data_IF_709064406814
#
_entry.id   IF_709064406814
#
_cell.length_a   1.000
_cell.length_b   1.000
_cell.length_c   1.000
_cell.angle_alpha   90.00
_cell.angle_beta   90.00
_cell.angle_gamma   90.00
#
_symmetry.space_group_name_H-M   'P 1'
#
loop_
_entity.id
_entity.type
_entity.pdbx_description
1 polymer ?
#
# COMPACT_ATOMS: atom_id res chain seq x y z
N UNK A 1 8.76 17.56 -41.41
CA UNK A 1 8.44 17.81 -40.26
C UNK A 1 7.10 17.03 -39.83
N UNK A 2 6.06 17.07 -40.73
CA UNK A 2 4.71 15.83 -40.56
C UNK A 2 4.87 14.45 -40.38
N UNK A 3 5.94 13.81 -41.62
CA UNK A 3 6.15 12.71 -42.09
C UNK A 3 6.78 12.22 -40.95
N UNK A 4 7.44 12.88 -40.14
CA UNK A 4 8.81 12.29 -39.15
C UNK A 4 8.06 11.87 -37.99
N UNK A 5 6.85 12.45 -37.38
CA UNK A 5 6.03 12.31 -36.16
C UNK A 5 4.97 10.78 -36.41
N UNK A 6 4.24 10.73 -37.39
CA UNK A 6 3.52 9.74 -37.52
C UNK A 6 4.40 8.31 -37.94
N UNK A 7 5.67 8.40 -38.35
CA UNK A 7 6.71 7.23 -38.42
C UNK A 7 6.93 6.75 -36.48
N UNK A 8 6.99 7.87 -36.21
CA UNK A 8 7.36 7.84 -35.01
C UNK A 8 6.33 7.29 -33.83
N UNK A 9 5.01 7.81 -34.01
CA UNK A 9 3.86 7.27 -33.48
C UNK A 9 4.10 5.57 -33.70
N UNK A 10 4.10 5.60 -35.45
CA UNK A 10 3.69 3.77 -35.88
C UNK A 10 4.40 2.90 -35.31
N UNK A 11 5.99 3.45 -34.99
CA UNK A 11 6.89 2.78 -34.16
C UNK A 11 6.24 2.17 -32.98
N UNK A 12 5.85 3.37 -31.90
CA UNK A 12 5.13 3.25 -30.48
C UNK A 12 4.23 2.27 -30.59
N UNK A 13 3.63 2.11 -31.54
CA UNK A 13 1.76 1.65 -31.31
C UNK A 13 2.22 -0.05 -31.52
N UNK A 14 3.11 -0.06 -32.55
CA UNK A 14 4.00 -1.67 -32.63
C UNK A 14 4.84 -2.09 -32.01
N UNK A 15 5.58 -1.25 -31.38
CA UNK A 15 6.13 -1.86 -29.93
C UNK A 15 5.46 -2.31 -28.90
N UNK A 16 4.85 -1.27 -28.67
CA UNK A 16 3.81 -1.79 -27.52
C UNK A 16 2.75 -2.72 -27.65
N UNK A 17 2.77 -3.31 -29.18
CA UNK A 17 1.12 -4.46 -29.65
C UNK A 17 2.44 -5.61 -29.77
N UNK A 18 3.72 -5.59 -29.23
CA UNK A 18 4.62 -6.55 -29.77
C UNK A 18 4.60 -6.92 -28.12
N UNK A 19 4.61 -5.75 -27.80
CA UNK A 19 5.47 -6.16 -26.14
C UNK A 19 4.08 -6.74 -25.45
N UNK A 20 2.91 -6.61 -26.01
CA UNK A 20 1.72 -7.21 -25.58
C UNK A 20 1.43 -8.66 -26.04
N UNK A 21 2.40 -9.05 -27.35
CA UNK A 21 1.97 -10.53 -27.64
C UNK A 21 0.91 -10.08 -29.05
N UNK A 22 0.87 -9.29 -29.20
CA UNK A 22 -0.26 -9.62 -29.71
C UNK A 22 0.34 -9.00 -31.44
N UNK A 23 -0.72 -9.74 -32.61
CA UNK A 23 -0.57 -9.83 -33.75
C UNK A 23 -0.99 -8.50 -34.20
N UNK A 24 -0.85 -8.16 -35.61
CA UNK A 24 -1.87 -7.07 -36.15
C UNK A 24 -2.89 -7.24 -36.59
N UNK A 25 -3.57 -8.47 -36.17
CA UNK A 25 -5.06 -9.47 -36.57
C UNK A 25 -5.51 -8.67 -34.88
N UNK A 26 -5.01 -8.91 -34.12
CA UNK A 26 -5.56 -8.77 -32.21
C UNK A 26 -5.88 -7.59 -32.29
N UNK A 27 -5.32 -6.17 -32.63
CA UNK A 27 -5.10 -5.22 -32.48
C UNK A 27 -6.28 -4.72 -33.39
N UNK A 28 -6.39 -5.24 -34.85
CA UNK A 28 -7.66 -4.96 -35.44
C UNK A 28 -8.63 -5.50 -35.06
N UNK A 29 -8.88 -6.75 -34.40
CA UNK A 29 -10.02 -7.05 -33.50
C UNK A 29 -10.48 -5.79 -32.64
N UNK A 30 -9.46 -5.99 -31.86
CA UNK A 30 -10.26 -4.94 -30.70
C UNK A 30 -10.33 -3.55 -30.79
N UNK A 31 -9.87 -3.00 -32.07
CA UNK A 31 -10.49 -1.24 -32.63
C UNK A 31 -11.15 -1.70 -33.55
N UNK A 32 -11.59 -2.66 -33.72
CA UNK A 32 -13.15 -2.94 -35.00
C UNK A 32 -12.54 -2.38 -36.22
N UNK A 33 -11.91 -2.72 -36.51
CA UNK A 33 -10.57 -2.70 -37.80
C UNK A 33 -10.43 -3.50 -38.74
N UNK A 34 -9.30 -3.06 -39.70
CA UNK A 34 -8.84 -3.85 -40.58
C UNK A 34 -7.11 -4.43 -40.35
N UNK A 35 -6.33 -5.23 -40.79
CA UNK A 35 -5.07 -5.39 -40.20
C UNK A 35 -4.38 -4.52 -41.21
N UNK A 36 -5.20 -4.30 -42.52
CA UNK A 36 -4.48 -3.61 -43.20
C UNK A 36 -4.52 -1.57 -43.08
N UNK A 37 -5.26 -1.72 -41.68
CA UNK A 37 -5.31 -0.48 -41.48
C UNK A 37 -4.29 -0.16 -40.09
N UNK A 38 -4.62 -1.41 -39.10
CA UNK A 38 -3.24 -1.29 -38.57
C UNK A 38 -2.10 -0.99 -39.13
N UNK A 39 -1.85 -1.95 -40.04
CA UNK A 39 -0.33 -2.15 -40.55
C UNK A 39 -0.01 -0.61 -41.51
N UNK A 40 -1.23 0.02 -42.21
CA UNK A 40 -0.84 1.34 -42.36
C UNK A 40 -0.50 2.51 -41.21
N UNK A 41 -0.88 2.36 -40.37
CA UNK A 41 -1.08 3.36 -39.01
C UNK A 41 0.62 2.60 -38.31
N UNK A 42 1.06 1.16 -38.28
CA UNK A 42 2.61 1.30 -37.89
C UNK A 42 3.83 1.50 -38.61
N UNK A 43 3.27 1.89 -40.13
CA UNK A 43 4.12 2.23 -41.26
C UNK A 43 4.03 3.63 -40.98
N UNK A 44 3.28 4.68 -40.35
CA UNK A 44 3.57 5.79 -40.70
C UNK A 44 2.68 6.79 -41.51
N UNK A 45 1.57 5.42 -42.16
CA UNK A 45 1.16 6.25 -43.58
C UNK A 45 -0.31 6.85 -43.15
N UNK A 46 -1.19 6.66 -42.00
CA UNK A 46 -2.13 7.44 -41.84
C UNK A 46 -2.24 7.86 -40.77
N UNK A 47 -2.93 9.14 -40.64
CA UNK A 47 -3.39 9.88 -39.55
C UNK A 47 -4.82 9.51 -39.09
N UNK A 48 -4.28 10.27 -37.97
CA UNK A 48 -4.96 9.18 -36.50
C UNK A 48 -5.51 10.22 -36.19
N UNK A 49 -6.87 10.72 -35.60
CA UNK A 49 -7.53 11.34 -34.58
C UNK A 49 -6.86 10.93 -33.46
N UNK A 50 -7.15 12.19 -32.57
CA UNK A 50 -6.87 12.03 -30.84
C UNK A 50 -7.69 10.55 -30.19
N UNK A 51 -8.93 10.57 -30.80
CA UNK A 51 -10.16 9.56 -29.96
C UNK A 51 -9.41 8.13 -30.98
N UNK A 52 -8.59 7.97 -31.90
CA UNK A 52 -8.40 6.71 -32.78
C UNK A 52 -7.10 6.41 -31.67
N UNK A 53 -6.21 7.45 -31.57
CA UNK A 53 -4.82 7.19 -30.49
C UNK A 53 -5.38 6.90 -29.17
N UNK A 54 -6.30 7.04 -28.25
CA UNK A 54 -6.56 6.73 -27.06
C UNK A 54 -7.33 5.55 -27.09
N UNK A 55 -8.40 5.07 -28.31
CA UNK A 55 -8.45 3.80 -28.26
C UNK A 55 -7.27 2.81 -28.13
N UNK A 56 -6.44 3.46 -29.11
CA UNK A 56 -5.19 2.43 -29.15
C UNK A 56 -4.76 2.14 -28.01
N UNK A 57 -4.11 3.31 -27.19
CA UNK A 57 -3.44 3.45 -25.85
C UNK A 57 -4.50 2.36 -24.86
N UNK A 58 -6.04 2.39 -24.93
CA UNK A 58 -6.83 1.90 -23.92
C UNK A 58 -6.81 0.19 -24.46
N UNK A 59 -6.45 -0.04 -25.54
CA UNK A 59 -6.68 -1.23 -26.39
C UNK A 59 -5.15 -2.37 -26.05
N UNK A 60 -3.94 -1.39 -26.27
CA UNK A 60 -2.91 -1.87 -25.81
C UNK A 60 -2.63 -1.65 -24.67
N UNK A 61 -3.29 -0.85 -23.46
CA UNK A 61 -2.24 -0.57 -21.93
C UNK A 61 -1.19 0.03 -22.11
N UNK A 62 -1.03 1.53 -22.65
CA UNK A 62 -0.04 2.07 -23.31
C UNK A 62 -0.75 3.51 -23.61
N UNK A 63 -0.02 4.17 -22.60
CA UNK A 63 -0.46 5.99 -23.12
C UNK A 63 0.42 6.82 -23.92
N UNK A 64 -0.33 6.63 -24.81
CA UNK A 64 0.24 7.38 -26.18
C UNK A 64 0.09 8.40 -26.13
N UNK A 65 -0.81 8.99 -25.94
CA UNK A 65 -1.47 10.56 -25.38
C UNK A 65 -1.70 10.79 -24.22
N UNK A 66 -0.38 11.71 -23.79
CA UNK A 66 -0.38 12.57 -22.75
C UNK A 66 -0.62 14.36 -22.99
N UNK A 67 -1.81 14.66 -22.25
CA UNK A 67 -1.91 16.35 -22.48
C UNK A 67 -1.06 16.99 -21.31
N UNK A 68 0.20 16.94 -21.38
CA UNK A 68 0.74 17.46 -20.83
C UNK A 68 2.71 16.76 -21.14
N UNK A 69 3.59 17.69 -20.72
CA UNK A 69 4.98 16.75 -21.62
C UNK A 69 5.56 15.71 -20.59
N UNK A 70 5.61 14.52 -20.92
CA UNK A 70 6.28 13.94 -20.92
C UNK A 70 7.53 13.66 -20.10
N UNK A 71 7.99 14.57 -18.97
CA UNK A 71 9.18 14.91 -18.70
C UNK A 71 9.02 15.41 -16.54
N UNK A 72 9.59 15.72 -15.76
CA UNK A 72 9.50 16.54 -14.59
C UNK A 72 8.65 17.70 -14.71
N UNK A 73 7.90 17.41 -14.35
CA UNK A 73 6.72 18.82 -14.38
C UNK A 73 7.22 19.91 -13.45
N UNK A 74 8.15 20.51 -13.73
CA UNK A 74 8.40 22.03 -13.09
C UNK A 74 7.55 22.99 -13.06
N UNK A 75 6.77 23.38 -11.74
CA UNK A 75 5.89 24.35 -11.13
C UNK A 75 6.95 25.43 -11.12
N UNK A 76 6.78 27.26 -12.10
CA UNK A 76 7.00 28.32 -11.76
C UNK A 76 6.38 29.16 -10.78
N UNK A 77 6.67 29.30 -9.78
CA UNK A 77 5.59 30.38 -8.65
C UNK A 77 6.34 31.69 -8.80
N UNK A 78 5.50 32.19 -9.63
CA UNK A 78 5.45 33.52 -9.34
C UNK A 78 5.22 34.62 -8.15
N UNK A 79 5.97 35.17 -7.15
CA UNK A 79 6.19 35.91 -6.02
C UNK A 79 5.37 37.18 -6.09
N UNK A 80 4.70 37.91 -4.76
CA UNK A 80 4.10 38.66 -4.64
C UNK A 80 2.36 38.49 -3.79
N UNK A 81 2.10 37.60 -4.67
CA UNK A 81 0.83 37.25 -4.24
C UNK A 81 0.53 36.59 -2.32
N UNK A 82 -0.42 37.67 -2.17
CA UNK A 82 -0.57 37.32 -0.58
C UNK A 82 -2.04 36.20 -0.66
N UNK A 83 -2.18 35.02 -0.35
CA UNK A 83 -2.72 34.27 -0.31
C UNK A 83 -3.78 34.45 1.28
N UNK A 84 -5.27 34.27 0.42
CA UNK A 84 -5.99 34.22 1.51
C UNK A 84 -6.83 33.51 0.83
N UNK A 85 -8.03 32.72 2.31
CA UNK A 85 -8.84 32.17 2.00
C UNK A 85 -8.97 30.55 3.31
N UNK A 86 -10.03 29.60 2.56
CA UNK A 86 -9.77 28.29 3.39
C UNK A 86 -9.65 27.17 2.28
N UNK A 87 -9.04 26.19 2.83
CA UNK A 87 -8.95 25.15 2.00
C UNK A 87 -8.94 23.80 3.08
N UNK A 88 -10.19 23.02 2.17
CA UNK A 88 -10.47 21.43 2.78
C UNK A 88 -9.13 20.90 2.39
N UNK A 89 -8.28 20.29 4.05
CA UNK A 89 -7.83 19.08 4.06
C UNK A 89 -7.47 17.89 3.69
N UNK A 90 -6.97 17.45 2.80
CA UNK A 90 -7.15 15.38 2.46
C UNK A 90 -7.19 14.75 3.85
N UNK A 91 -7.45 13.63 4.06
CA UNK A 91 -7.27 13.03 5.05
C UNK A 91 -6.06 12.41 5.22
N UNK A 92 -5.28 11.98 6.55
CA UNK A 92 -3.89 11.66 6.91
C UNK A 92 -4.06 9.95 5.86
N UNK A 93 -1.94 10.29 4.90
CA UNK A 93 -1.77 9.26 4.40
C UNK A 93 -1.41 7.96 5.25
N UNK A 94 -0.43 8.72 6.33
CA UNK A 94 0.38 7.70 7.29
C UNK A 94 -0.78 7.08 8.40
N UNK A 95 -2.03 7.73 8.64
CA UNK A 95 -2.76 6.87 9.37
C UNK A 95 -3.22 6.11 8.73
N UNK A 96 -3.96 6.25 7.34
CA UNK A 96 -4.82 5.33 6.56
C UNK A 96 -3.85 4.31 6.22
N UNK A 97 -2.94 4.28 5.69
CA UNK A 97 -1.96 2.54 5.62
C UNK A 97 -1.75 2.13 7.01
N UNK A 98 -1.77 2.47 7.92
CA UNK A 98 -1.44 2.05 9.15
C UNK A 98 -2.68 1.37 9.88
N UNK A 99 -4.30 2.23 9.73
CA UNK A 99 -5.45 1.60 9.69
C UNK A 99 -5.75 0.04 8.85
N UNK A 100 -5.25 0.16 7.42
CA UNK A 100 -5.09 -0.64 6.29
C UNK A 100 -4.35 -1.92 7.32
N UNK A 101 -3.49 -2.05 7.50
CA UNK A 101 -2.53 -3.01 8.59
C UNK A 101 -3.81 -3.53 9.75
N UNK A 102 -3.79 -2.25 10.36
CA UNK A 102 -4.76 -2.82 11.81
C UNK A 102 -5.68 -3.37 11.57
N UNK A 103 -6.73 -3.49 10.05
CA UNK A 103 -7.72 -4.27 9.75
C UNK A 103 -7.72 -5.49 9.45
N UNK A 104 -6.49 -6.48 9.58
CA UNK A 104 -6.11 -7.40 9.10
C UNK A 104 -6.08 -7.89 11.14
N UNK A 105 -6.58 -7.25 12.22
CA UNK A 105 -6.34 -7.93 13.33
C UNK A 105 -8.23 -7.92 13.63
N UNK A 106 -9.05 -7.42 12.74
CA UNK A 106 -10.30 -8.06 12.82
C UNK A 106 -10.80 -9.29 12.40
N UNK A 107 -11.63 -9.85 12.38
CA UNK A 107 -12.09 -11.09 11.82
C UNK A 107 -13.50 -10.45 11.23
N UNK A 108 -14.31 -9.73 11.29
CA UNK A 108 -15.35 -8.86 10.60
C UNK A 108 -14.85 -7.76 9.99
N UNK A 109 -16.46 -6.95 9.84
CA UNK A 109 -15.54 -6.12 8.72
C UNK A 109 -15.38 -4.38 9.19
N UNK A 110 -14.28 -3.89 8.64
CA UNK A 110 -14.24 -2.67 8.87
C UNK A 110 -14.53 -1.64 8.05
N UNK A 111 -15.05 -0.46 8.22
CA UNK A 111 -15.47 0.14 7.39
C UNK A 111 -14.06 1.36 7.48
N UNK A 112 -13.22 2.08 7.01
CA UNK A 112 -12.21 3.36 7.29
C UNK A 112 -13.23 4.84 6.35
N UNK A 113 -13.16 5.72 7.00
CA UNK A 113 -14.00 6.61 6.31
C UNK A 113 -12.80 7.49 5.40
N UNK A 114 -13.76 8.11 4.53
CA UNK A 114 -12.42 9.17 3.58
C UNK A 114 -10.78 8.38 3.38
N UNK A 115 -10.70 7.56 2.80
CA UNK A 115 -9.18 7.06 2.67
C UNK A 115 -9.09 7.90 1.90
N UNK A 116 -7.79 8.46 1.69
CA UNK A 116 -6.69 8.92 0.69
C UNK A 116 -6.65 7.70 -0.63
N UNK A 117 -7.07 8.24 -1.61
CA UNK A 117 -6.86 7.28 -3.06
C UNK A 117 -5.83 7.75 -3.28
N UNK A 118 -4.46 6.88 -2.71
CA UNK A 118 -2.91 7.09 -3.50
C UNK A 118 -2.24 5.86 -3.82
N UNK A 119 -1.31 6.26 -4.40
CA UNK A 119 -0.18 5.01 -4.78
C UNK A 119 0.08 4.26 -3.89
N UNK A 120 0.51 4.40 -2.49
CA UNK A 120 0.41 3.87 -1.20
C UNK A 120 -0.29 3.25 -1.18
N UNK A 121 -1.93 3.46 -0.69
CA UNK A 121 -3.26 2.82 -0.48
C UNK A 121 -3.37 1.90 -1.30
N UNK A 122 -2.90 2.03 -2.92
CA UNK A 122 -3.35 1.21 -3.81
C UNK A 122 -2.63 -0.26 -3.76
N UNK A 123 -1.41 0.17 -3.35
CA UNK A 123 -0.15 -0.86 -3.56
C UNK A 123 -0.71 -2.17 -1.85
N UNK A 124 -1.32 -0.91 -1.01
CA UNK A 124 -1.75 -2.21 0.06
C UNK A 124 -2.95 -2.52 -0.33
N UNK A 125 -4.02 -2.54 -0.87
CA UNK A 125 -5.41 -2.93 -1.56
C UNK A 125 -4.53 -4.22 -2.23
N UNK A 126 -3.57 -4.25 -3.00
CA UNK A 126 -3.09 -4.59 -3.82
C UNK A 126 -2.68 -6.24 -3.44
N UNK A 127 -1.74 -5.76 -2.76
CA UNK A 127 -1.38 -6.76 -1.41
C UNK A 127 -2.64 -7.52 -0.25
N UNK A 128 -3.32 -6.85 0.29
CA UNK A 128 -4.23 -7.21 0.87
C UNK A 128 -5.33 -8.17 -0.21
N UNK A 129 -5.97 -7.73 -1.49
CA UNK A 129 -6.76 -8.35 -2.31
C UNK A 129 -5.72 -9.94 -2.79
N UNK A 130 -4.44 -10.29 -2.61
CA UNK A 130 -3.77 -11.03 -3.44
C UNK A 130 -3.85 -12.10 -2.11
N UNK A 131 -3.66 -11.78 -0.86
CA UNK A 131 -3.87 -12.61 0.13
C UNK A 131 -5.46 -13.07 0.74
N UNK A 132 -6.36 -12.44 -0.19
CA UNK A 132 -7.52 -12.86 0.01
C UNK A 132 -8.76 -11.94 0.32
N UNK A 133 -8.47 -10.40 1.18
CA UNK A 133 -9.09 -9.52 1.44
C UNK A 133 -9.97 -8.92 0.08
N UNK A 134 -11.01 -8.85 0.77
CA UNK A 134 -12.05 -8.07 0.04
C UNK A 134 -11.99 -6.79 -0.03
N UNK A 135 -12.19 -5.72 -0.24
CA UNK A 135 -12.16 -4.49 -0.34
C UNK A 135 -13.23 -3.56 -1.15
N UNK A 136 -14.00 -2.87 -0.47
CA UNK A 136 -15.18 -1.90 -1.76
C UNK A 136 -15.27 -1.01 -1.63
N UNK A 137 -15.29 0.20 -2.36
CA UNK A 137 -15.02 1.43 -2.11
C UNK A 137 -16.77 2.13 -2.29
N UNK A 138 -17.17 2.46 -0.78
CA UNK A 138 -18.75 2.56 -0.71
C UNK A 138 -19.13 3.94 -1.26
N UNK A 139 -18.37 4.89 -1.74
CA UNK A 139 -19.16 6.31 -2.15
C UNK A 139 -18.07 7.12 -2.77
N UNK A 140 -18.61 8.17 -3.13
CA UNK A 140 -17.99 9.48 -3.60
C UNK A 140 -17.06 10.33 -2.56
N UNK A 141 -17.48 9.63 -0.85
CA UNK A 141 -16.35 10.49 0.08
C UNK A 141 -14.82 9.34 -0.11
N UNK A 142 -14.86 8.41 -0.61
CA UNK A 142 -13.44 7.52 -0.55
C UNK A 142 -14.03 6.30 0.97
N UNK A 143 -15.36 6.55 1.32
CA UNK A 143 -15.17 4.99 2.25
C UNK A 143 -14.89 4.01 2.10
N UNK A 144 -13.69 3.16 2.72
CA UNK A 144 -13.52 1.75 2.21
C UNK A 144 -13.63 0.75 3.27
N UNK A 145 -14.97 -0.03 2.82
CA UNK A 145 -14.71 -1.22 3.51
C UNK A 145 -14.15 -2.84 3.19
N UNK A 146 -13.67 -2.73 4.08
CA UNK A 146 -12.61 -4.20 4.02
C UNK A 146 -13.02 -5.40 5.01
N UNK A 147 -12.96 -6.53 3.91
CA UNK A 147 -13.63 -8.00 4.47
C UNK A 147 -12.57 -8.64 4.25
N UNK A 148 -12.02 -9.29 5.33
CA UNK A 148 -10.89 -10.44 5.73
C UNK A 148 -11.44 -11.71 5.76
N UNK A 149 -11.19 -12.65 5.00
CA UNK A 149 -11.31 -13.98 4.67
C UNK A 149 -11.38 -14.65 6.12
N UNK A 150 -11.80 -16.15 6.57
CA UNK A 150 -11.71 -16.61 7.79
C UNK A 150 -10.20 -17.47 7.29
N UNK A 151 -9.31 -17.28 6.32
CA UNK A 151 -7.87 -18.19 6.28
C UNK A 151 -7.36 -16.98 5.22
N UNK A 152 -6.19 -16.41 5.37
CA UNK A 152 -5.20 -15.16 4.60
C UNK A 152 -4.60 -16.55 3.71
N UNK A 153 -4.32 -16.28 2.20
CA UNK A 153 -3.84 -17.00 1.81
C UNK A 153 -2.47 -16.24 0.82
N UNK A 154 -1.21 -16.49 2.40
CA UNK A 154 -0.48 -15.33 2.28
C UNK A 154 1.05 -15.83 1.15
N UNK A 155 0.53 -17.23 1.07
CA UNK A 155 1.49 -18.22 -0.13
C UNK A 155 0.97 -16.92 -1.74
N UNK A 156 -0.06 -16.91 -1.69
CA UNK A 156 -0.36 -16.02 -2.93
C UNK A 156 -0.13 -14.30 -2.91
N UNK A 157 0.54 -13.84 -1.80
CA UNK A 157 0.97 -12.27 -1.71
C UNK A 157 1.39 -12.03 -2.53
N UNK A 158 0.77 -10.83 -3.93
CA UNK A 158 1.72 -10.14 -4.75
C UNK A 158 3.30 -9.40 -4.43
N UNK A 159 4.26 -9.92 -4.48
CA UNK A 159 5.66 -9.58 -4.32
C UNK A 159 5.46 -8.18 -4.91
N UNK A 160 5.32 -7.87 -6.09
CA UNK A 160 5.55 -6.83 -7.16
C UNK A 160 5.42 -5.48 -6.05
N UNK A 161 3.80 -5.41 -5.35
CA UNK A 161 2.63 -4.95 -4.87
C UNK A 161 3.66 -4.63 -3.64
N UNK A 162 3.97 -5.53 -2.98
CA UNK A 162 4.44 -5.66 -1.82
C UNK A 162 6.14 -4.61 -1.43
N UNK A 163 7.05 -5.33 -2.24
CA UNK A 163 8.41 -4.88 -2.53
C UNK A 163 8.69 -3.23 -2.52
N UNK A 164 7.01 -2.57 -3.41
CA UNK A 164 7.06 -1.81 -3.81
C UNK A 164 6.52 -0.56 -2.81
N UNK A 165 6.05 -1.24 -1.86
CA UNK A 165 5.64 -0.05 -0.55
C UNK A 165 6.40 -1.04 0.87
N UNK A 166 7.22 0.24 1.69
CA UNK A 166 7.86 -0.10 2.98
C UNK A 166 6.75 -0.41 4.47
N UNK A 167 5.44 -0.03 4.07
CA UNK A 167 4.37 -0.42 4.73
C UNK A 167 4.11 -1.78 5.17
N UNK A 168 4.49 -2.30 4.40
CA UNK A 168 4.22 -3.99 4.08
C UNK A 168 4.92 -4.78 5.92
N UNK A 169 5.74 -3.60 5.85
CA UNK A 169 6.73 -4.21 7.52
C UNK A 169 5.64 -4.46 8.66
N UNK A 170 4.61 -3.58 8.71
CA UNK A 170 3.40 -3.63 9.67
C UNK A 170 2.44 -4.65 9.82
N UNK A 171 2.44 -5.50 8.31
CA UNK A 171 1.58 -6.56 8.20
C UNK A 171 1.84 -7.84 9.59
N UNK A 172 3.13 -7.72 9.83
CA UNK A 172 3.89 -8.52 11.49
C UNK A 172 3.30 -8.99 12.39
N UNK A 173 2.45 -7.62 12.93
CA UNK A 173 2.12 -7.63 13.93
C UNK A 173 0.28 -7.85 14.03
N UNK A 174 -0.53 -8.02 13.12
CA UNK A 174 -1.06 -8.63 13.01
C UNK A 174 -1.56 -9.58 12.24
N UNK A 175 -0.77 -10.24 11.51
CA UNK A 175 -0.66 -11.53 10.79
C UNK A 175 -0.05 -12.47 11.80
N UNK A 176 1.43 -12.24 12.93
CA UNK A 176 1.21 -12.84 14.28
C UNK A 176 0.01 -13.69 14.71
N UNK A 177 -1.17 -12.70 14.99
CA UNK A 177 -2.30 -13.48 15.57
C UNK A 177 -2.92 -14.26 14.73
N UNK A 178 -3.10 -14.21 13.23
CA UNK A 178 -3.78 -15.05 12.19
C UNK A 178 -2.51 -16.60 11.70
N UNK A 179 -1.38 -16.47 11.56
CA UNK A 179 -0.70 -17.68 11.30
C UNK A 179 0.38 -17.76 12.33
N UNK A 180 1.04 -18.89 12.37
CA UNK A 180 2.12 -19.24 13.30
C UNK A 180 3.06 -19.08 12.95
N UNK A 181 3.03 -19.17 10.90
CA UNK A 181 4.53 -19.34 10.47
C UNK A 181 4.09 -18.73 9.02
N UNK A 182 4.78 -17.11 8.67
CA UNK A 182 4.45 -16.41 7.16
C UNK A 182 5.31 -15.92 6.82
N UNK A 183 5.93 -15.74 5.46
CA UNK A 183 7.17 -14.93 5.12
C UNK A 183 6.27 -13.89 4.16
N UNK A 184 7.04 -12.75 4.89
CA UNK A 184 6.98 -11.18 4.08
C UNK A 184 8.14 -10.77 3.07
N UNK A 185 7.64 -10.32 1.36
CA UNK A 185 8.68 -9.53 1.11
C UNK A 185 9.51 -8.53 1.46
N UNK A 186 10.40 -8.15 1.22
CA UNK A 186 11.60 -6.99 1.67
C UNK A 186 10.69 -5.73 1.20
N UNK A 187 10.79 -5.08 2.46
CA UNK A 187 10.02 -4.05 1.98
C UNK A 187 11.11 -3.39 1.26
N UNK A 188 11.33 -2.73 -0.18
CA UNK A 188 11.82 -2.24 -1.06
C UNK A 188 11.77 -0.58 -0.91
N UNK A 189 12.54 0.26 -1.54
CA UNK A 189 12.80 1.51 -2.24
C UNK A 189 12.81 2.67 -0.80
N UNK A 190 14.00 2.81 -0.37
CA UNK A 190 14.61 4.50 0.38
C UNK A 190 15.86 4.62 -0.30
N UNK A 191 15.88 5.52 -1.12
CA UNK A 191 17.01 5.82 -1.02
C UNK A 191 17.64 6.89 0.03
N UNK A 192 16.76 6.87 1.11
CA UNK A 192 17.20 7.69 2.39
C UNK A 192 17.60 6.69 3.85
N UNK A 193 19.08 6.09 3.05
CA UNK A 193 20.02 5.40 3.73
C UNK A 193 19.13 3.89 3.42
N UNK A 194 20.34 3.11 4.51
CA UNK A 194 19.85 1.78 5.35
C UNK A 194 19.34 1.71 6.33
N UNK A 195 17.71 2.45 6.95
CA UNK A 195 17.09 1.87 8.13
C UNK A 195 16.99 0.42 8.19
N UNK A 196 17.37 0.03 9.49
CA UNK A 196 17.42 -1.43 9.75
C UNK A 196 15.86 -1.74 9.94
N UNK A 197 15.79 -3.09 9.86
CA UNK A 197 14.43 -3.63 10.36
C UNK A 197 14.66 -4.11 11.92
N UNK A 198 15.82 -3.87 12.56
CA UNK A 198 15.98 -4.53 13.71
C UNK A 198 15.40 -3.85 14.71
N UNK A 199 14.16 -2.69 14.75
CA UNK A 199 13.63 -1.66 15.82
C UNK A 199 12.08 -2.95 15.78
N UNK A 200 11.55 -3.25 14.42
CA UNK A 200 10.59 -3.58 14.24
C UNK A 200 10.99 -5.17 15.25
N UNK A 201 11.67 -5.82 14.98
CA UNK A 201 12.21 -7.24 15.29
C UNK A 201 12.07 -6.85 17.02
N UNK A 202 12.88 -6.50 17.54
CA UNK A 202 13.27 -6.17 18.78
C UNK A 202 11.77 -5.84 19.55
N UNK A 203 11.19 -4.92 19.04
CA UNK A 203 9.80 -4.66 19.49
C UNK A 203 8.85 -6.08 19.44
N UNK A 204 8.60 -6.36 18.81
CA UNK A 204 7.57 -8.07 18.57
C UNK A 204 7.93 -8.92 18.91
N UNK A 205 9.83 -9.11 19.60
CA UNK A 205 10.27 -10.31 20.20
C UNK A 205 9.47 -10.70 21.28
N UNK A 206 9.19 -9.92 22.06
CA UNK A 206 8.34 -10.10 23.38
C UNK A 206 7.17 -10.89 23.34
N UNK A 207 6.63 -10.29 22.49
CA UNK A 207 5.30 -11.12 21.88
C UNK A 207 5.66 -12.78 21.46
N UNK A 208 6.72 -13.40 21.43
CA UNK A 208 7.02 -14.92 20.99
C UNK A 208 7.36 -14.28 19.26
N UNK A 209 7.51 -13.49 18.05
CA UNK A 209 7.52 -13.15 17.29
C UNK A 209 9.25 -13.11 17.04
N UNK A 210 9.76 -14.03 16.24
CA UNK A 210 11.00 -14.34 15.59
C UNK A 210 11.13 -14.01 14.47
N UNK A 211 12.05 -13.23 13.64
CA UNK A 211 11.95 -12.52 12.62
C UNK A 211 13.58 -12.99 11.78
N UNK A 212 13.06 -13.54 10.78
CA UNK A 212 14.51 -13.75 9.97
C UNK A 212 14.30 -13.04 8.66
N UNK A 213 15.60 -12.33 8.52
CA UNK A 213 15.79 -11.80 7.21
C UNK A 213 16.77 -12.29 6.35
N UNK A 214 16.29 -13.39 5.60
CA UNK A 214 16.63 -14.39 4.74
C UNK A 214 16.51 -14.60 3.23
N UNK A 215 16.95 -14.72 2.45
CA UNK A 215 16.58 -15.18 0.81
C UNK A 215 15.76 -13.75 0.57
N UNK A 216 15.76 -12.35 0.51
CA UNK A 216 14.83 -11.50 -0.24
C UNK A 216 13.67 -11.40 0.58
N UNK A 217 13.41 -12.44 1.75
CA UNK A 217 11.85 -11.61 2.75
C UNK A 217 12.08 -12.18 4.24
N UNK A 218 11.43 -11.75 5.01
CA UNK A 218 11.22 -11.71 6.42
C UNK A 218 10.50 -12.99 6.53
N UNK A 219 11.08 -14.20 7.20
CA UNK A 219 10.74 -14.86 7.62
C UNK A 219 10.42 -14.67 8.98
N UNK A 220 8.96 -14.71 9.63
CA UNK A 220 8.55 -14.45 10.78
C UNK A 220 7.77 -16.20 11.23
N UNK A 221 8.22 -16.43 12.34
CA UNK A 221 7.63 -17.41 13.49
C UNK A 221 7.30 -17.47 14.53
N UNK A 222 6.27 -17.92 14.87
CA UNK A 222 5.67 -17.02 16.16
C UNK A 222 6.05 -18.52 17.35
N UNK A 223 7.08 -18.27 18.10
CA UNK A 223 7.58 -19.32 19.51
C UNK A 223 6.16 -19.22 20.63
N UNK A 224 5.78 -20.78 20.38
CA UNK A 224 4.88 -20.66 21.55
C UNK A 224 5.38 -20.17 23.15
N UNK A 225 4.58 -19.74 23.78
CA UNK A 225 4.65 -19.04 25.20
C UNK A 225 5.36 -17.87 25.48
N UNK A 226 5.58 -17.16 24.72
CA UNK A 226 6.59 -16.16 25.20
C UNK A 226 5.21 -14.71 24.99
N UNK A 227 5.19 -14.18 26.54
CA UNK A 227 4.31 -13.41 27.03
C UNK A 227 5.47 -11.37 27.58
N UNK A 228 4.98 -10.59 26.83
CA UNK A 228 5.58 -9.61 27.63
C UNK A 228 5.81 -9.22 28.70
N UNK A 229 6.79 -9.74 29.68
CA UNK A 229 6.83 -10.08 31.57
C UNK A 229 7.06 -7.87 32.01
N UNK A 230 7.65 -7.69 30.43
CA UNK A 230 8.67 -6.46 31.25
C UNK A 230 8.21 -5.46 30.32
N UNK A 231 8.28 -4.43 30.69
CA UNK A 231 8.13 -2.71 29.56
C UNK A 231 8.81 -2.66 28.26
N UNK A 232 8.08 -3.40 27.24
CA UNK A 232 9.13 -3.16 25.72
C UNK A 232 9.37 -1.63 25.99
N UNK A 233 10.65 -1.64 25.56
CA UNK A 233 11.35 -0.06 25.11
C UNK A 233 11.89 -0.32 23.75
N UNK A 234 11.26 1.09 22.90
CA UNK A 234 10.93 0.97 22.04
C UNK A 234 12.99 1.31 21.59
N UNK A 235 13.72 1.01 20.93
CA UNK A 235 15.32 1.72 20.60
C UNK A 235 15.39 2.56 20.02
N UNK A 236 14.74 3.25 18.73
CA UNK A 236 14.31 4.08 17.87
C UNK A 236 12.63 4.63 18.26
N UNK A 237 12.47 5.88 18.52
CA UNK A 237 11.08 6.45 18.35
C UNK A 237 10.51 6.06 17.20
N UNK A 238 9.90 5.56 16.34
CA UNK A 238 9.98 5.40 14.95
C UNK A 238 8.47 5.41 15.42
N UNK A 239 7.16 5.67 14.47
CA UNK A 239 5.89 5.81 14.03
C UNK A 239 5.60 4.77 13.96
N UNK A 240 6.03 3.64 12.97
CA UNK A 240 6.34 2.40 12.27
C UNK A 240 6.66 1.22 13.34
N UNK A 241 7.44 1.51 13.99
CA UNK A 241 8.03 0.76 15.10
C UNK A 241 6.88 0.76 16.10
N UNK A 242 6.30 1.92 16.49
CA UNK A 242 4.77 2.46 17.53
C UNK A 242 4.31 1.30 17.12
N UNK A 243 3.97 1.64 16.23
CA UNK A 243 2.13 1.16 15.47
C UNK A 243 2.29 -0.38 14.83
N UNK A 244 3.16 -1.43 14.94
CA UNK A 244 3.86 -2.50 14.78
C UNK A 244 3.48 -3.08 16.46
N UNK A 245 4.19 -2.70 17.18
CA UNK A 245 4.12 -3.03 18.90
C UNK A 245 2.71 -3.01 19.50
N UNK A 246 2.01 -1.84 18.91
CA UNK A 246 0.59 -1.65 18.77
C UNK A 246 -0.31 -2.69 18.52
N UNK A 247 0.02 -2.95 17.28
CA UNK A 247 -0.53 -3.86 16.71
C UNK A 247 -0.87 -5.19 17.35
N UNK A 248 0.98 -6.03 17.74
CA UNK A 248 0.97 -6.87 18.50
C UNK A 248 0.64 -7.15 20.05
N UNK A 249 0.24 -6.24 20.31
CA UNK A 249 -0.14 -5.62 21.67
C UNK A 249 -2.06 -5.67 21.92
N UNK A 250 -2.58 -5.18 20.78
CA UNK A 250 -4.01 -5.46 20.51
C UNK A 250 -4.71 -6.19 20.69
N UNK A 251 -4.53 -7.72 20.37
CA UNK A 251 -4.64 -8.88 20.18
C UNK A 251 -3.89 -9.90 21.18
N UNK A 252 -3.07 -9.33 22.47
CA UNK A 252 -2.44 -9.99 23.21
C UNK A 252 -3.27 -10.15 24.72
N UNK A 253 -3.41 -11.60 25.08
CA UNK A 253 -4.78 -11.35 26.18
C UNK A 253 -3.27 -10.92 27.35
N UNK A 254 -3.56 -9.79 27.74
CA UNK A 254 -2.42 -9.15 28.66
C UNK A 254 -2.27 -7.88 28.82
N UNK A 255 -1.76 -7.41 29.84
CA UNK A 255 -1.04 -5.64 29.95
C UNK A 255 0.14 -5.86 29.46
N UNK A 256 0.31 -4.89 28.03
CA UNK A 256 1.58 -4.68 27.74
C UNK A 256 2.02 -3.13 27.76
N UNK A 257 3.21 -2.61 28.33
CA UNK A 257 3.67 -1.15 28.41
C UNK A 257 4.56 -1.20 27.73
N UNK A 258 4.64 -0.35 26.54
CA UNK A 258 5.16 0.15 25.42
C UNK A 258 6.14 1.42 25.91
N UNK A 259 7.63 1.58 26.36
CA UNK A 259 7.88 3.08 26.51
C UNK A 259 8.92 3.52 25.17
N UNK A 260 9.34 4.65 25.44
CA UNK A 260 9.83 5.36 23.57
C UNK A 260 8.84 5.26 22.85
N UNK A 261 7.55 5.20 22.77
CA UNK A 261 6.59 5.12 21.87
C UNK A 261 6.53 6.82 21.53
N UNK A 262 6.25 6.59 19.78
CA UNK A 262 6.29 8.12 19.40
C UNK A 262 4.70 8.46 19.79
N UNK A 263 4.79 9.59 20.02
CA UNK A 263 3.41 10.40 20.06
C UNK A 263 2.93 11.12 19.13
N UNK A 264 3.11 10.67 17.70
CA UNK A 264 2.69 11.10 16.83
C UNK A 264 1.66 10.94 16.41
N UNK A 265 0.78 11.88 15.61
CA UNK A 265 -0.58 11.69 14.79
C UNK A 265 -1.05 10.49 14.45
N UNK A 266 -0.68 10.20 13.25
CA UNK A 266 -0.69 8.61 13.03
C UNK A 266 -0.49 7.26 14.20
N UNK A 267 0.17 7.39 15.12
CA UNK A 267 0.07 6.38 16.10
C UNK A 267 -1.13 7.06 17.33
N UNK A 268 -1.46 7.79 17.05
CA UNK A 268 -2.93 8.33 18.23
C UNK A 268 -4.21 7.69 17.39
N UNK A 269 -3.96 8.23 16.01
CA UNK A 269 -5.14 7.67 14.81
C UNK A 269 -5.39 5.77 15.46
N UNK A 270 -4.05 5.46 14.91
CA UNK A 270 -4.07 4.08 15.52
C UNK A 270 -4.47 3.59 16.88
N UNK A 271 -3.99 3.76 17.84
CA UNK A 271 -4.89 3.97 19.22
C UNK A 271 -6.35 4.12 19.14
N UNK A 272 -7.14 4.95 18.45
CA UNK A 272 -8.47 5.33 18.46
C UNK A 272 -8.77 3.93 17.88
N UNK A 273 -8.29 3.77 16.86
CA UNK A 273 -9.05 2.81 15.91
C UNK A 273 -9.03 1.52 16.77
N UNK A 274 -8.21 1.34 17.69
CA UNK A 274 -7.91 0.01 18.22
C UNK A 274 -8.84 0.15 19.38
N UNK A 275 -8.92 1.13 20.22
CA UNK A 275 -10.23 1.41 21.21
C UNK A 275 -11.43 1.06 20.49
N UNK A 276 -11.81 1.58 19.58
CA UNK A 276 -12.99 1.43 19.00
C UNK A 276 -13.20 -0.41 18.54
N UNK A 277 -12.14 -0.90 18.63
CA UNK A 277 -12.05 -2.41 18.59
C UNK A 277 -12.30 -3.15 19.84
N UNK A 278 -12.43 -2.43 21.10
CA UNK A 278 -12.36 -2.95 22.49
C UNK A 278 -10.83 -2.97 23.36
N UNK A 279 -9.74 -2.37 22.51
CA UNK A 279 -8.71 -2.51 22.95
C UNK A 279 -8.43 -1.66 23.98
N UNK A 280 -8.16 -1.37 25.36
CA UNK A 280 -7.76 -0.66 26.39
C UNK A 280 -6.58 0.24 26.19
N UNK A 281 -6.46 1.36 25.80
CA UNK A 281 -5.30 2.03 25.63
C UNK A 281 -5.07 3.42 26.53
N UNK A 282 -4.29 3.34 27.43
CA UNK A 282 -4.22 4.44 28.21
C UNK A 282 -2.43 5.27 27.66
N UNK A 283 -2.43 7.00 27.81
CA UNK A 283 -1.42 7.39 27.82
C UNK A 283 -1.24 7.64 26.31
N UNK A 284 -2.08 7.78 25.49
CA UNK A 284 -2.59 8.00 23.65
C UNK A 284 -1.15 9.56 23.97
N UNK A 285 -0.64 9.59 23.01
CA UNK A 285 0.23 11.15 22.43
C UNK A 285 1.09 11.29 23.77
N UNK A 286 0.83 10.31 24.59
CA UNK A 286 2.71 10.01 25.41
C UNK A 286 3.61 9.34 24.53
N UNK A 287 4.78 9.20 25.20
CA UNK A 287 5.85 8.34 25.49
C UNK A 287 5.82 7.10 25.96
N UNK A 288 4.54 6.95 26.62
CA UNK A 288 4.56 5.45 27.67
C UNK A 288 2.74 5.16 27.21
N UNK A 289 3.20 4.22 26.43
CA UNK A 289 1.31 3.88 26.48
C UNK A 289 1.38 1.84 27.13
N UNK A 290 0.39 2.32 27.74
CA UNK A 290 0.00 1.09 28.51
C UNK A 290 -1.47 0.18 27.98
N UNK A 291 -1.36 -0.61 26.81
CA UNK A 291 -2.02 -1.62 26.72
C UNK A 291 -2.88 -2.74 27.35
N UNK A 292 -4.46 -2.72 27.43
CA UNK A 292 -4.86 -4.03 28.30
C UNK A 292 -5.24 -4.75 26.61
N UNK A 293 -5.02 -5.25 26.15
CA UNK A 293 -5.13 -5.95 24.93
C UNK A 293 -6.80 -7.01 24.80
N UNK A 294 -7.14 -7.02 24.04
CA UNK A 294 -8.03 -7.87 23.19
C UNK A 294 -8.48 -8.92 22.61
N UNK A 295 -8.14 -10.67 23.31
CA UNK A 295 -8.02 -11.89 22.52
C UNK A 295 -8.26 -12.11 21.05
N UNK A 296 -9.66 -11.09 21.04
CA UNK A 296 -10.95 -11.81 19.88
C UNK A 296 -11.11 -10.08 19.68
N UNK A 297 -11.21 -10.27 18.14
CA UNK A 297 -11.76 -9.24 17.50
C UNK A 297 -12.63 -9.49 16.00
N UNK A 298 -14.23 -9.04 16.31
CA UNK A 298 -14.82 -9.18 15.19
C UNK A 298 -15.36 -7.95 15.38
#
# INVERSE_FOLDING_TARGET
MTQDYLARIGNLIRDARKHRGWTQVDLADSLSTSQSAVNRIERGHQNLSLEMLARIGEALDSEFVSVGAPGPMHLRVVGGTRLAGSITVKSSKNAGVALLAASLLNSGRTTLRRVARIEEVNRLLEVLHSIGVRTHWLNADNDLEILPPARLQLDEIDEEAARRTRSIIMFLGPLMHREQEFRLPYAGGCDLGTRTVEPHMAALRPFGLEVKATEGSYHAHRARRLQPARPIVLTERGDTVTENALLAAARHDGVTVIRNASPNYMVQDLCFFLVELGVGIEGIGTTTLTVTGQPDID
#
